data_IF_800349472862
#
_entry.id   IF_800349472862
#
_cell.length_a   1.000
_cell.length_b   1.000
_cell.length_c   1.000
_cell.angle_alpha   90.00
_cell.angle_beta   90.00
_cell.angle_gamma   90.00
#
_symmetry.space_group_name_H-M   'P 1'
#
loop_
_entity.id
_entity.type
_entity.pdbx_description
1 polymer ?
#
# COMPACT_ATOMS: atom_id res chain seq x y z
N UNK A 1 2.24 24.84 21.15
CA UNK A 1 3.04 23.52 20.93
C UNK A 1 1.91 22.79 20.06
N UNK A 2 3.31 22.01 18.65
CA UNK A 2 2.59 21.51 17.58
C UNK A 2 1.74 20.27 18.28
N UNK A 3 0.54 19.89 17.25
CA UNK A 3 0.22 18.97 17.73
C UNK A 3 1.03 16.98 17.26
N UNK A 4 1.33 16.63 18.45
CA UNK A 4 2.61 15.47 18.34
C UNK A 4 2.19 14.39 16.78
N UNK A 5 3.24 14.36 15.62
CA UNK A 5 3.05 13.95 14.70
C UNK A 5 2.53 12.40 14.64
N UNK A 6 2.29 11.44 15.75
CA UNK A 6 1.22 10.53 15.25
C UNK A 6 -0.09 10.62 15.60
N UNK A 7 -0.31 12.11 15.63
CA UNK A 7 -2.03 12.39 15.71
C UNK A 7 -2.13 12.80 14.40
N UNK A 8 -1.35 13.17 13.64
CA UNK A 8 -1.61 14.11 12.08
C UNK A 8 -1.99 13.00 11.05
N UNK A 9 -3.53 13.34 10.84
CA UNK A 9 -4.10 12.09 9.62
C UNK A 9 -2.89 12.52 8.37
N UNK A 10 -2.66 13.60 8.43
CA UNK A 10 -1.82 13.78 7.40
C UNK A 10 -0.64 12.65 6.87
N UNK A 11 0.00 12.61 8.02
CA UNK A 11 1.25 11.61 8.22
C UNK A 11 1.28 10.27 8.03
N UNK A 12 0.00 9.96 8.42
CA UNK A 12 -0.62 8.62 8.96
C UNK A 12 -0.61 8.34 6.87
N UNK A 13 -1.42 9.13 6.55
CA UNK A 13 -2.37 8.98 4.85
C UNK A 13 -0.85 9.02 3.72
N UNK A 14 0.54 9.98 4.40
CA UNK A 14 1.90 9.41 3.38
C UNK A 14 2.23 8.39 3.60
N UNK A 15 2.37 7.76 5.32
CA UNK A 15 3.14 6.55 5.56
C UNK A 15 2.45 5.38 4.82
N UNK A 16 0.67 5.38 4.77
CA UNK A 16 0.25 4.52 3.74
C UNK A 16 0.39 4.52 2.59
N UNK A 17 0.60 5.37 1.75
CA UNK A 17 0.71 5.66 0.58
C UNK A 17 2.67 5.40 0.06
N UNK A 18 3.34 5.80 0.84
CA UNK A 18 4.19 5.27 0.44
C UNK A 18 4.58 3.50 0.71
N UNK A 19 3.71 2.92 1.81
CA UNK A 19 3.89 1.76 2.11
C UNK A 19 3.11 0.80 0.78
N UNK A 20 2.14 1.78 0.30
CA UNK A 20 1.15 1.24 -0.77
C UNK A 20 2.21 0.85 -2.35
N UNK A 21 2.79 2.32 -2.35
CA UNK A 21 3.64 2.18 -3.17
C UNK A 21 4.95 1.23 -2.89
N UNK A 22 5.45 0.87 -2.64
CA UNK A 22 6.48 0.35 -2.37
C UNK A 22 5.73 -1.46 -2.52
N UNK A 23 5.04 -1.43 -1.86
CA UNK A 23 3.97 -2.65 -2.26
C UNK A 23 3.61 -3.18 -3.49
N UNK A 24 3.49 -1.97 -4.43
CA UNK A 24 3.04 -2.31 -6.13
C UNK A 24 4.07 -2.81 -6.72
N UNK A 25 5.20 -1.82 -6.46
CA UNK A 25 6.97 -2.19 -6.86
C UNK A 25 7.41 -3.43 -6.51
N UNK A 26 7.13 -4.03 -5.52
CA UNK A 26 7.49 -5.46 -5.03
C UNK A 26 6.36 -6.67 -5.93
N UNK A 27 5.16 -6.25 -6.41
CA UNK A 27 4.67 -7.62 -7.25
C UNK A 27 5.45 -7.48 -8.23
N UNK A 28 6.23 -7.18 -9.33
CA UNK A 28 6.73 -7.40 -10.08
C UNK A 28 7.86 -8.27 -9.95
N UNK A 29 8.79 -7.71 -9.02
CA UNK A 29 10.08 -8.43 -8.31
C UNK A 29 9.28 -9.91 -7.43
N UNK A 30 8.52 -9.98 -7.15
CA UNK A 30 7.76 -11.13 -7.03
C UNK A 30 8.17 -12.19 -8.21
N UNK A 31 7.17 -11.48 -9.22
CA UNK A 31 6.85 -12.43 -10.56
C UNK A 31 7.99 -12.84 -11.11
N UNK A 32 9.12 -12.05 -10.99
CA UNK A 32 10.50 -12.35 -11.49
C UNK A 32 10.90 -13.48 -10.36
N UNK A 33 11.11 -13.54 -9.56
CA UNK A 33 11.32 -14.25 -8.31
C UNK A 33 10.63 -15.68 -8.37
N UNK A 34 9.26 -15.95 -8.94
CA UNK A 34 8.93 -17.13 -9.78
C UNK A 34 9.52 -18.15 -10.88
N UNK A 35 10.10 -16.97 -11.49
CA UNK A 35 10.55 -17.23 -13.19
C UNK A 35 11.76 -16.95 -12.86
N UNK A 36 12.67 -17.04 -11.82
CA UNK A 36 13.56 -17.35 -11.20
C UNK A 36 13.94 -18.80 -10.82
N UNK A 37 12.43 -19.66 -10.18
CA UNK A 37 12.90 -20.96 -10.15
C UNK A 37 12.46 -20.65 -8.55
N UNK A 38 12.72 -19.88 -8.17
CA UNK A 38 12.17 -19.87 -6.18
C UNK A 38 10.80 -20.60 -6.35
N UNK A 39 11.19 -21.38 -4.79
CA UNK A 39 9.70 -22.15 -4.14
C UNK A 39 8.54 -21.58 -4.50
N UNK A 40 7.52 -22.23 -5.32
CA UNK A 40 6.07 -21.70 -5.05
C UNK A 40 5.66 -21.80 -3.67
N UNK A 41 5.90 -22.76 -2.80
CA UNK A 41 5.21 -22.58 -1.41
C UNK A 41 5.23 -21.59 -0.78
N UNK A 42 6.24 -20.23 -0.89
CA UNK A 42 6.72 -19.34 -0.04
C UNK A 42 6.49 -18.17 -0.98
N UNK A 43 6.11 -18.36 -2.36
CA UNK A 43 6.32 -17.09 -3.34
C UNK A 43 4.71 -17.07 -3.68
N UNK A 44 3.60 -17.80 -3.38
CA UNK A 44 2.24 -17.67 -3.52
C UNK A 44 2.02 -16.87 -2.19
N UNK A 45 1.74 -17.50 -1.36
CA UNK A 45 1.60 -16.88 -0.12
C UNK A 45 1.35 -15.03 0.18
N UNK A 46 2.95 -14.81 -0.42
CA UNK A 46 3.70 -13.19 -0.54
C UNK A 46 3.02 -12.37 -1.51
N UNK A 47 2.79 -13.10 -2.69
CA UNK A 47 1.79 -12.42 -3.89
C UNK A 47 0.64 -12.24 -3.75
N UNK A 48 0.23 -13.48 -2.25
CA UNK A 48 -1.56 -12.90 -2.54
C UNK A 48 -1.35 -11.75 -1.38
N UNK A 49 -0.49 -11.78 -0.26
CA UNK A 49 -0.46 -11.24 0.93
C UNK A 49 -0.17 -9.14 0.12
N UNK A 50 0.91 -9.47 -0.94
CA UNK A 50 0.76 -8.15 -1.55
C UNK A 50 -0.54 -7.58 -2.31
N UNK A 51 -1.12 -8.47 -3.07
CA UNK A 51 -2.21 -8.06 -3.77
C UNK A 51 -3.41 -7.76 -2.40
N UNK A 52 -3.37 -8.26 -1.74
CA UNK A 52 -4.41 -7.98 -0.83
C UNK A 52 -3.82 -6.75 -0.09
N UNK A 53 -3.16 -6.29 -0.15
CA UNK A 53 -2.52 -4.91 1.29
C UNK A 53 -2.42 -3.68 0.01
N UNK A 54 -2.53 -4.15 -1.59
CA UNK A 54 -2.71 -2.52 -2.28
C UNK A 54 -4.33 -2.70 -2.88
N UNK A 55 -5.16 -4.11 -2.85
CA UNK A 55 -6.38 -3.53 -2.74
C UNK A 55 -6.90 -2.51 -1.67
N UNK A 56 -6.63 -3.29 -0.48
CA UNK A 56 -7.56 -2.53 0.73
C UNK A 56 -6.76 -1.58 0.97
N UNK A 57 -5.42 -1.29 0.83
CA UNK A 57 -4.77 0.60 0.71
C UNK A 57 -5.50 1.10 -0.07
N UNK A 58 -5.54 0.50 -1.38
CA UNK A 58 -6.02 1.61 -2.85
C UNK A 58 -7.61 2.22 -2.83
N UNK A 59 -8.73 0.94 -1.64
CA UNK A 59 -9.49 1.22 -1.32
C UNK A 59 -9.57 2.04 -0.43
N UNK A 60 -8.80 2.27 0.97
CA UNK A 60 -8.72 3.50 2.45
C UNK A 60 -8.76 4.60 1.31
N UNK A 61 -7.83 4.67 0.48
CA UNK A 61 -7.11 5.66 -0.33
C UNK A 61 -8.02 6.13 -0.89
N UNK A 62 -8.86 5.95 -1.52
CA UNK A 62 -10.04 6.09 -2.27
C UNK A 62 -11.08 7.21 -1.90
N UNK A 63 -11.66 6.11 -0.50
CA UNK A 63 -12.89 6.38 0.46
C UNK A 63 -12.66 7.71 1.36
N UNK A 64 -10.81 8.11 1.57
CA UNK A 64 -10.48 9.30 2.29
C UNK A 64 -10.39 10.12 0.96
N UNK A 65 -9.99 10.12 0.25
CA UNK A 65 -9.74 10.76 -1.29
C UNK A 65 -11.50 11.28 -1.70
N UNK A 66 -12.12 10.55 -1.62
CA UNK A 66 -13.99 10.76 -2.62
C UNK A 66 -14.40 12.68 -1.88
N UNK A 67 -13.91 12.72 -0.92
CA UNK A 67 -14.53 13.89 -0.12
C UNK A 67 -14.64 15.31 -1.53
N UNK A 68 -15.55 15.66 -1.99
CA UNK A 68 -15.72 16.77 -2.43
C UNK A 68 -14.83 17.97 -1.76
N UNK A 69 -13.99 18.82 -2.80
CA UNK A 69 -13.37 19.51 -1.86
C UNK A 69 -13.98 21.08 -2.60
N UNK A 70 -15.32 21.28 -1.94
CA UNK A 70 -16.14 22.50 -1.36
C UNK A 70 -15.29 23.57 -1.27
N UNK A 71 -14.63 24.26 -2.95
CA UNK A 71 -14.20 25.47 -2.19
C UNK A 71 -15.60 26.41 -1.92
N UNK A 72 -15.29 26.84 -0.86
CA UNK A 72 -16.26 27.94 0.26
C UNK A 72 -16.21 29.27 -0.94
#
# INVERSE_FOLDING_TARGET
MGKPWWKSKTYWFNALMAVLVVASELAPIIDQLVVAGYDAGWVAPLRAGIAVATIFGNMILRAITTEPVTLR
#
